data_IF_149712710910
#
_entry.id   IF_149712710910
#
_cell.length_a   1.000
_cell.length_b   1.000
_cell.length_c   1.000
_cell.angle_alpha   90.00
_cell.angle_beta   90.00
_cell.angle_gamma   90.00
#
_symmetry.space_group_name_H-M   'P 1'
#
loop_
_entity.id
_entity.type
_entity.pdbx_description
1 polymer ?
#
# COMPACT_ATOMS: atom_id res chain seq x y z
N UNK A 1 -29.65 34.65 -3.96
CA UNK A 1 -28.96 33.12 -4.77
C UNK A 1 -27.40 33.42 -4.78
N UNK A 2 -27.20 32.64 -3.41
CA UNK A 2 -25.63 32.21 -3.10
C UNK A 2 -25.15 31.56 -3.52
N UNK A 3 -24.53 31.04 -4.23
CA UNK A 3 -24.00 29.36 -4.78
C UNK A 3 -23.25 29.38 -3.81
N UNK A 4 -23.37 28.36 -2.70
CA UNK A 4 -22.62 27.89 -1.05
C UNK A 4 -21.95 26.77 -2.48
N UNK A 5 -20.54 27.22 -3.05
CA UNK A 5 -19.67 26.33 -3.25
C UNK A 5 -18.92 25.53 -1.67
N UNK A 6 -19.42 24.10 -1.69
CA UNK A 6 -18.66 23.88 -1.03
C UNK A 6 -17.21 23.68 -0.46
N UNK A 7 -16.45 24.87 0.35
CA UNK A 7 -15.35 24.63 0.72
C UNK A 7 -14.62 23.52 0.92
N UNK A 8 -14.27 22.63 -0.19
CA UNK A 8 -13.44 21.15 -0.11
C UNK A 8 -12.39 21.84 1.06
N UNK A 9 -12.43 20.50 2.20
CA UNK A 9 -11.37 20.66 2.70
C UNK A 9 -10.16 20.83 3.07
N UNK A 10 -9.40 22.35 2.61
CA UNK A 10 -7.89 22.43 1.97
C UNK A 10 -7.26 21.04 3.06
N UNK A 11 -6.89 20.34 2.05
CA UNK A 11 -6.12 18.99 2.41
C UNK A 11 -4.82 19.83 2.59
N UNK A 12 -4.09 19.47 3.97
CA UNK A 12 -3.31 20.29 4.63
C UNK A 12 -2.13 20.07 3.38
N UNK A 13 -1.80 21.46 2.53
CA UNK A 13 -0.38 21.33 1.80
C UNK A 13 0.87 20.75 2.91
N UNK A 14 1.02 19.64 2.69
CA UNK A 14 2.00 18.52 3.59
C UNK A 14 2.98 18.83 2.96
N UNK A 15 4.15 19.53 3.95
CA UNK A 15 5.13 19.85 2.47
C UNK A 15 5.68 18.97 2.38
N UNK A 16 6.14 18.62 0.84
CA UNK A 16 6.98 17.93 0.39
C UNK A 16 7.99 17.19 0.70
N UNK A 17 7.94 16.41 1.53
CA UNK A 17 8.58 15.49 2.34
C UNK A 17 9.66 14.13 1.32
N UNK A 18 10.49 14.33 0.72
CA UNK A 18 11.63 13.58 0.20
C UNK A 18 11.20 12.47 0.74
N UNK A 19 11.39 11.54 -0.54
CA UNK A 19 10.73 9.51 -0.29
C UNK A 19 11.74 9.41 0.78
N UNK A 20 13.45 9.28 0.75
CA UNK A 20 14.39 9.26 2.13
C UNK A 20 14.20 9.74 3.29
N UNK A 21 13.75 10.94 3.34
CA UNK A 21 13.32 11.87 5.01
C UNK A 21 12.03 10.88 5.37
N UNK A 22 11.23 10.48 4.66
CA UNK A 22 10.41 9.83 5.03
C UNK A 22 10.53 8.06 5.12
N UNK A 23 11.32 7.60 4.47
CA UNK A 23 11.76 6.43 4.75
C UNK A 23 12.19 6.32 6.06
N UNK A 24 13.06 7.16 6.63
CA UNK A 24 14.26 7.73 7.96
C UNK A 24 13.12 7.99 8.83
N UNK A 25 12.33 8.69 8.67
CA UNK A 25 10.79 8.96 9.95
C UNK A 25 10.23 7.68 10.01
N UNK A 26 9.82 6.96 9.50
CA UNK A 26 9.13 5.48 9.33
C UNK A 26 9.92 4.36 9.57
N UNK A 27 11.21 5.01 9.88
CA UNK A 27 12.19 3.65 10.04
C UNK A 27 11.93 2.30 9.42
N UNK A 28 11.91 2.52 7.59
CA UNK A 28 11.59 1.68 6.91
C UNK A 28 13.28 1.53 6.55
N UNK A 29 13.53 0.40 6.14
CA UNK A 29 14.89 0.10 5.83
C UNK A 29 14.50 -1.24 3.86
N UNK A 30 15.37 -0.46 3.01
CA UNK A 30 15.79 -0.63 1.72
C UNK A 30 15.31 -2.48 1.93
N UNK A 31 14.53 -3.27 0.80
CA UNK A 31 14.56 -4.87 1.02
C UNK A 31 15.77 -5.18 0.25
N UNK A 32 16.68 -6.28 0.88
CA UNK A 32 17.85 -6.24 0.34
C UNK A 32 17.71 -8.28 -0.06
N UNK A 33 16.80 -8.77 0.73
CA UNK A 33 16.17 -9.89 -0.12
C UNK A 33 14.80 -10.14 0.01
N UNK A 34 14.27 -11.01 -0.80
CA UNK A 34 13.12 -11.53 -0.78
C UNK A 34 12.68 -12.26 0.60
N UNK A 35 13.44 -12.98 1.64
CA UNK A 35 13.74 -13.10 2.71
C UNK A 35 13.20 -12.26 3.96
N UNK A 36 13.42 -11.04 3.48
CA UNK A 36 13.19 -9.66 4.51
C UNK A 36 11.91 -9.59 4.14
N UNK A 37 10.93 -10.05 3.94
CA UNK A 37 9.20 -9.76 2.99
C UNK A 37 8.84 -10.80 4.13
N UNK A 38 9.93 -12.04 3.83
CA UNK A 38 8.74 -13.40 4.70
C UNK A 38 8.57 -13.11 6.10
N UNK A 39 7.50 -12.38 6.79
CA UNK A 39 6.86 -12.04 8.20
C UNK A 39 6.40 -13.67 8.65
N UNK A 40 6.34 -14.06 9.70
CA UNK A 40 6.10 -14.97 10.64
C UNK A 40 4.37 -14.37 10.55
N UNK A 41 3.38 -15.42 10.43
CA UNK A 41 2.08 -15.19 10.63
C UNK A 41 1.42 -14.23 10.38
N UNK A 42 2.03 -14.44 8.58
CA UNK A 42 1.46 -12.91 7.43
C UNK A 42 0.22 -13.73 7.21
N UNK A 43 -0.28 -15.33 7.57
CA UNK A 43 -1.17 -15.70 6.89
C UNK A 43 -1.45 -16.66 8.13
N UNK A 44 -3.00 -16.22 8.89
CA UNK A 44 -3.28 -16.93 9.70
C UNK A 44 -3.73 -18.76 9.42
N UNK A 45 -3.87 -19.07 8.47
CA UNK A 45 -3.91 -20.76 7.92
C UNK A 45 -3.47 -20.44 6.53
N UNK A 46 -2.95 -21.96 5.76
CA UNK A 46 -2.44 -22.22 4.28
C UNK A 46 -4.05 -21.85 3.88
N UNK A 47 -5.18 -21.85 4.08
CA UNK A 47 -6.57 -21.85 3.41
C UNK A 47 -6.52 -20.37 2.83
N UNK A 48 -6.18 -19.28 4.00
CA UNK A 48 -6.01 -17.97 3.20
C UNK A 48 -5.17 -17.52 2.37
N UNK A 49 -4.08 -18.40 2.81
CA UNK A 49 -2.87 -18.14 1.80
C UNK A 49 -3.14 -18.87 0.00
N UNK A 50 -4.20 -19.87 0.28
CA UNK A 50 -4.30 -20.22 -1.02
C UNK A 50 -5.53 -19.67 -1.75
N UNK A 51 -6.38 -18.97 -0.73
CA UNK A 51 -7.31 -18.00 -1.33
C UNK A 51 -7.05 -16.87 -1.66
N UNK A 52 -5.78 -16.36 -1.23
CA UNK A 52 -4.91 -15.10 -1.67
C UNK A 52 -4.52 -15.05 -2.82
N UNK A 53 -3.93 -16.59 -3.21
CA UNK A 53 -2.87 -16.43 -4.28
C UNK A 53 -3.93 -16.24 -5.49
N UNK A 54 -5.08 -17.16 -5.33
CA UNK A 54 -6.06 -17.53 -6.19
C UNK A 54 -6.78 -16.34 -6.82
N UNK A 55 -7.08 -15.13 -6.13
CA UNK A 55 -7.29 -13.35 -6.43
C UNK A 55 -6.06 -13.58 -6.96
N UNK A 56 -4.66 -13.44 -6.54
CA UNK A 56 -3.79 -12.89 -7.02
C UNK A 56 -3.30 -13.01 -8.60
N UNK A 57 -3.74 -14.23 -8.50
CA UNK A 57 -3.21 -15.26 -9.99
C UNK A 57 -4.87 -14.62 -11.13
N UNK A 58 -5.74 -14.37 -10.55
CA UNK A 58 -6.84 -14.10 -11.38
C UNK A 58 -6.86 -12.34 -11.96
N UNK A 59 -6.52 -11.73 -10.73
CA UNK A 59 -6.29 -10.66 -10.81
C UNK A 59 -5.15 -9.89 -12.21
N UNK A 60 -4.15 -10.88 -11.64
CA UNK A 60 -2.93 -10.73 -12.89
C UNK A 60 -3.23 -11.39 -14.45
N UNK A 61 -4.02 -12.38 -14.24
CA UNK A 61 -4.87 -12.63 -15.96
C UNK A 61 -5.54 -11.77 -16.04
N UNK A 62 -6.65 -11.29 -15.56
CA UNK A 62 -7.45 -10.37 -16.35
C UNK A 62 -6.58 -8.87 -16.94
N UNK A 63 -5.58 -8.39 -16.36
CA UNK A 63 -4.14 -7.16 -16.72
C UNK A 63 -3.99 -7.91 -17.99
N UNK A 64 -3.54 -9.07 -18.52
CA UNK A 64 -2.73 -9.21 -19.44
C UNK A 64 -3.73 -9.50 -20.77
N UNK A 65 -5.23 -9.42 -20.78
CA UNK A 65 -6.46 -9.43 -21.59
C UNK A 65 -6.81 -8.10 -22.53
#
# INVERSE_FOLDING_TARGET
MSSNAEQMPEWPTAEHVPAEELARLQGVRPVASVDDLARPDMFESDDELDDFLSDLYASRRAGAA
#
